data_IF_511048978109
#
_entry.id   IF_511048978109
#
_cell.length_a   1.000
_cell.length_b   1.000
_cell.length_c   1.000
_cell.angle_alpha   90.00
_cell.angle_beta   90.00
_cell.angle_gamma   90.00
#
_symmetry.space_group_name_H-M   'P 1'
#
loop_
_entity.id
_entity.type
_entity.pdbx_description
1 polymer ?
#
# COMPACT_ATOMS: atom_id res chain seq x y z
N UNK A 1 11.94 -12.62 12.59
CA UNK A 1 12.17 -13.05 13.42
C UNK A 1 12.12 -14.50 14.05
N UNK A 2 12.52 -15.45 14.36
CA UNK A 2 12.34 -16.69 14.81
C UNK A 2 10.80 -16.41 15.42
N UNK A 3 9.93 -17.25 15.60
CA UNK A 3 8.40 -17.50 16.12
C UNK A 3 8.69 -17.13 17.65
N UNK A 4 9.97 -17.96 18.17
CA UNK A 4 10.09 -18.06 19.71
C UNK A 4 9.92 -16.59 20.09
N UNK A 5 10.93 -15.88 19.72
CA UNK A 5 11.77 -15.14 19.88
C UNK A 5 10.67 -13.37 20.14
N UNK A 6 9.21 -13.71 19.08
CA UNK A 6 7.98 -13.32 19.11
C UNK A 6 7.62 -13.15 20.62
N UNK A 7 7.15 -14.62 20.68
CA UNK A 7 6.58 -14.64 22.36
C UNK A 7 7.23 -13.95 23.74
N UNK A 8 8.34 -13.84 24.20
CA UNK A 8 9.05 -13.82 24.95
C UNK A 8 9.39 -12.66 25.10
N UNK A 9 8.96 -11.44 24.74
CA UNK A 9 8.90 -9.98 24.93
C UNK A 9 10.16 -9.43 25.30
N UNK A 10 11.67 -10.54 25.98
CA UNK A 10 12.14 -9.73 26.71
C UNK A 10 13.97 -10.29 25.86
N UNK A 11 13.95 -10.38 24.41
CA UNK A 11 14.87 -10.61 23.48
C UNK A 11 16.01 -9.64 23.75
N UNK A 12 16.83 -9.35 24.25
CA UNK A 12 17.77 -8.48 24.31
C UNK A 12 18.89 -8.29 22.88
N UNK A 13 18.08 -9.48 22.12
CA UNK A 13 18.86 -8.79 20.36
C UNK A 13 18.62 -7.68 19.94
N UNK A 14 19.75 -7.06 18.70
CA UNK A 14 19.53 -5.86 17.94
C UNK A 14 18.56 -5.82 17.50
N UNK A 15 17.98 -6.77 17.17
CA UNK A 15 16.75 -7.01 16.23
C UNK A 15 15.69 -6.51 16.92
N UNK A 16 15.08 -7.07 18.23
CA UNK A 16 14.05 -6.88 19.12
C UNK A 16 14.43 -5.30 19.44
N UNK A 17 15.27 -4.74 20.08
CA UNK A 17 15.65 -3.31 19.92
C UNK A 17 14.96 -2.17 18.82
N UNK A 18 14.91 -2.85 17.63
CA UNK A 18 14.81 -2.02 16.63
C UNK A 18 13.11 -2.41 16.20
N UNK A 19 12.76 -3.72 16.33
CA UNK A 19 11.15 -3.90 16.28
C UNK A 19 10.38 -2.98 17.53
N UNK A 20 10.83 -2.84 18.58
CA UNK A 20 10.65 -2.15 19.79
C UNK A 20 10.38 -0.63 19.38
N UNK A 21 11.27 -0.19 18.48
CA UNK A 21 11.25 0.97 18.51
C UNK A 21 10.63 1.83 17.29
N UNK A 22 9.90 0.37 16.36
CA UNK A 22 9.36 0.53 15.59
C UNK A 22 7.72 0.49 15.96
N UNK A 23 7.57 0.00 16.75
CA UNK A 23 6.57 -0.37 17.69
C UNK A 23 6.02 1.07 18.17
N UNK A 24 6.44 1.12 18.67
CA UNK A 24 6.82 3.01 19.43
C UNK A 24 6.17 4.01 18.33
N UNK A 25 6.70 4.13 16.85
CA UNK A 25 6.60 5.04 16.00
C UNK A 25 4.67 4.65 15.69
N UNK A 26 4.40 3.40 15.63
CA UNK A 26 3.05 2.72 15.19
C UNK A 26 2.18 3.07 16.12
N UNK A 27 2.95 3.32 17.99
CA UNK A 27 1.77 3.57 18.80
C UNK A 27 1.86 5.01 18.69
N UNK A 28 2.33 5.81 18.31
CA UNK A 28 2.25 7.26 18.24
C UNK A 28 1.31 7.59 16.94
N UNK A 29 1.34 7.04 15.96
CA UNK A 29 0.73 6.98 14.82
C UNK A 29 -0.69 7.07 14.97
N UNK A 30 -0.72 5.59 15.76
CA UNK A 30 -2.47 4.87 16.23
C UNK A 30 -2.81 6.56 17.12
N UNK A 31 -2.25 7.51 17.54
CA UNK A 31 -2.76 8.47 18.61
C UNK A 31 -3.35 9.39 17.54
N UNK A 32 -2.91 9.23 16.25
CA UNK A 32 -3.44 10.50 14.89
C UNK A 32 -4.37 9.74 14.54
N UNK A 33 -4.63 8.90 14.46
CA UNK A 33 -6.04 8.44 14.03
C UNK A 33 -7.52 9.38 13.81
N UNK A 34 -7.76 9.89 12.69
CA UNK A 34 -8.94 11.23 12.94
C UNK A 34 -8.59 12.18 12.48
N UNK A 35 -7.20 12.36 12.61
CA UNK A 35 -6.89 14.10 12.21
C UNK A 35 -6.83 14.17 10.99
N UNK A 36 -6.99 15.41 10.10
CA UNK A 36 -6.95 15.74 8.72
C UNK A 36 -5.55 15.45 8.48
N UNK A 37 -4.58 15.10 7.30
CA UNK A 37 -3.47 15.43 6.56
C UNK A 37 -2.68 16.54 6.98
N UNK A 38 -3.46 17.90 7.32
CA UNK A 38 -2.44 18.72 7.81
C UNK A 38 -2.07 18.87 9.30
N UNK A 39 -2.86 18.57 10.18
CA UNK A 39 -2.81 18.96 11.67
C UNK A 39 -2.00 17.58 12.26
N UNK A 40 -2.43 15.82 11.03
CA UNK A 40 -1.07 15.09 11.55
C UNK A 40 0.22 15.27 10.85
N UNK A 41 0.44 15.82 9.84
CA UNK A 41 1.53 16.62 9.43
C UNK A 41 2.55 17.61 10.71
N UNK A 42 1.26 18.34 11.45
CA UNK A 42 1.71 19.10 12.55
C UNK A 42 2.21 18.01 13.79
N UNK A 43 1.43 17.32 14.16
CA UNK A 43 1.54 16.38 15.02
C UNK A 43 2.73 15.53 14.94
N UNK A 44 3.29 14.56 13.87
CA UNK A 44 4.53 14.53 13.66
C UNK A 44 5.76 15.33 13.68
N UNK A 45 5.35 16.36 13.51
CA UNK A 45 6.79 17.17 13.72
C UNK A 45 7.27 17.45 14.99
N UNK A 46 5.85 17.59 16.09
CA UNK A 46 5.92 17.84 17.26
C UNK A 46 6.39 16.77 18.69
N UNK A 47 5.82 15.41 17.39
CA UNK A 47 6.11 14.46 18.49
C UNK A 47 7.75 13.54 18.33
N UNK A 48 8.16 12.75 19.34
CA UNK A 48 9.34 11.85 19.49
C UNK A 48 9.28 10.95 18.46
N UNK A 49 9.13 11.16 17.31
CA UNK A 49 9.26 9.86 16.12
C UNK A 49 10.63 10.46 15.34
N UNK A 50 10.74 11.85 15.30
CA UNK A 50 12.27 12.06 14.95
C UNK A 50 13.25 11.45 15.63
N UNK A 51 13.35 11.41 16.99
CA UNK A 51 14.01 10.83 17.53
C UNK A 51 14.13 9.34 18.18
N UNK A 52 13.06 8.69 17.77
CA UNK A 52 12.72 7.72 17.69
C UNK A 52 13.44 7.30 16.21
N UNK A 53 13.87 7.48 15.16
CA UNK A 53 14.28 7.59 14.11
C UNK A 53 15.63 7.58 14.08
N UNK A 54 16.09 8.57 15.06
CA UNK A 54 17.86 8.89 15.00
C UNK A 54 18.20 7.52 15.50
N UNK A 55 17.55 6.69 16.77
CA UNK A 55 17.83 5.56 17.56
C UNK A 55 17.98 4.37 16.81
N UNK A 56 16.66 4.61 15.68
CA UNK A 56 17.03 3.36 15.27
C UNK A 56 18.05 3.27 14.02
N UNK A 57 18.34 4.35 13.15
CA UNK A 57 19.94 4.43 12.73
C UNK A 57 20.95 4.48 13.53
N UNK A 58 21.02 4.73 14.48
CA UNK A 58 22.53 4.79 15.98
C UNK A 58 22.34 3.14 16.21
N UNK A 59 21.41 2.42 16.28
CA UNK A 59 20.96 0.79 16.51
C UNK A 59 21.77 -0.04 15.17
N UNK A 60 21.27 0.49 13.94
CA UNK A 60 21.56 -0.17 12.78
C UNK A 60 23.06 0.31 12.72
N UNK A 61 23.91 0.75 12.84
CA UNK A 61 24.94 1.63 12.77
C UNK A 61 25.80 0.85 13.70
N UNK A 62 25.51 0.82 14.72
CA UNK A 62 26.37 -0.41 15.53
C UNK A 62 25.95 -1.88 15.59
N UNK A 63 25.59 -2.35 14.74
CA UNK A 63 24.97 -3.87 14.48
C UNK A 63 26.06 -4.40 13.14
N UNK A 64 26.85 -5.06 13.15
CA UNK A 64 27.84 -5.78 12.08
C UNK A 64 27.16 -7.24 12.21
N UNK A 65 26.98 -7.64 10.77
CA UNK A 65 27.11 -9.36 10.69
C UNK A 65 27.57 -9.17 9.15
N UNK A 66 27.75 -10.47 9.16
CA UNK A 66 28.45 -11.07 7.46
C UNK A 66 27.25 -10.62 6.52
N UNK A 67 27.70 -10.08 5.60
CA UNK A 67 26.69 -10.04 4.33
C UNK A 67 25.94 -11.27 3.66
N UNK A 68 26.32 -12.21 3.93
CA UNK A 68 25.66 -13.62 3.40
C UNK A 68 24.43 -13.98 4.54
N UNK A 69 24.29 -13.76 5.77
CA UNK A 69 23.39 -13.64 6.54
C UNK A 69 22.29 -13.03 6.35
N UNK A 70 21.24 -13.37 6.84
CA UNK A 70 19.88 -12.72 7.20
C UNK A 70 19.39 -11.65 7.41
N UNK A 71 20.54 -11.02 8.29
CA UNK A 71 20.94 -10.26 9.52
C UNK A 71 21.85 -9.03 8.54
N UNK A 72 22.76 -9.71 7.64
CA UNK A 72 23.68 -9.13 6.83
C UNK A 72 22.69 -8.30 5.95
N UNK A 73 21.89 -9.11 5.24
CA UNK A 73 20.88 -8.73 4.36
C UNK A 73 19.62 -7.45 4.52
N UNK A 74 19.16 -7.95 6.04
CA UNK A 74 18.37 -7.18 6.35
C UNK A 74 18.99 -5.58 6.90
N UNK A 75 20.27 -5.46 7.05
CA UNK A 75 20.92 -3.90 7.39
C UNK A 75 21.40 -3.65 6.08
N UNK A 76 21.15 -3.80 5.17
CA UNK A 76 21.52 -3.52 3.85
C UNK A 76 20.65 -2.76 3.45
N UNK A 77 19.46 -3.67 3.14
CA UNK A 77 18.10 -3.81 2.43
C UNK A 77 18.08 -2.23 3.33
N UNK A 78 18.18 -1.85 4.86
CA UNK A 78 17.66 -1.07 5.44
C UNK A 78 18.74 -0.10 5.53
N UNK A 79 19.65 0.49 4.90
CA UNK A 79 20.35 1.43 5.08
C UNK A 79 20.26 1.54 3.34
N UNK A 80 20.03 0.70 2.33
CA UNK A 80 19.97 1.40 1.35
C UNK A 80 18.30 2.22 1.19
N UNK A 81 17.25 1.61 2.22
CA UNK A 81 15.84 2.31 1.98
C UNK A 81 15.99 3.69 3.17
N UNK A 82 17.10 3.54 4.04
CA UNK A 82 17.16 4.83 4.74
C UNK A 82 16.79 6.18 3.97
N UNK A 83 16.90 6.74 2.62
CA UNK A 83 16.80 7.85 2.16
C UNK A 83 14.95 8.12 2.29
N UNK A 84 14.09 6.85 1.83
CA UNK A 84 12.70 6.75 1.77
C UNK A 84 11.83 6.52 3.17
N UNK A 85 12.40 5.85 3.77
CA UNK A 85 11.86 5.36 5.54
C UNK A 85 10.77 6.81 5.99
N UNK A 86 11.88 8.18 6.04
CA UNK A 86 11.48 9.30 6.77
C UNK A 86 10.38 9.95 5.64
N UNK A 87 10.01 9.33 4.29
CA UNK A 87 9.37 10.28 3.65
C UNK A 87 8.00 10.73 4.01
N UNK A 88 7.45 9.75 4.91
CA UNK A 88 5.98 10.24 5.59
C UNK A 88 5.59 11.26 6.06
N UNK A 89 6.88 11.99 6.71
CA UNK A 89 6.98 13.39 7.33
C UNK A 89 6.86 14.34 6.54
N UNK A 90 7.04 14.75 4.94
CA UNK A 90 6.72 15.27 3.95
C UNK A 90 5.28 16.31 4.05
N UNK A 91 4.32 15.07 4.01
CA UNK A 91 3.36 14.81 3.95
C UNK A 91 2.27 14.22 5.08
N UNK A 92 0.99 14.56 5.81
CA UNK A 92 0.20 13.82 6.82
C UNK A 92 -0.21 13.38 6.11
N UNK A 93 -0.85 13.30 4.95
CA UNK A 93 -1.62 11.90 4.06
C UNK A 93 -1.06 10.67 4.49
N UNK A 94 0.34 10.58 3.87
CA UNK A 94 1.18 9.72 3.87
C UNK A 94 1.19 8.68 5.20
N UNK A 95 1.03 6.99 5.01
CA UNK A 95 0.56 6.41 5.83
C UNK A 95 2.44 6.27 6.28
N UNK A 96 2.27 5.53 7.71
CA UNK A 96 4.15 5.29 8.20
C UNK A 96 4.13 3.88 7.69
N UNK A 97 3.21 3.36 7.21
CA UNK A 97 3.51 1.96 6.76
C UNK A 97 2.78 1.38 5.16
N UNK A 98 3.61 0.85 4.46
CA UNK A 98 3.21 0.94 2.96
C UNK A 98 2.26 -0.08 2.58
N UNK A 99 2.02 -0.88 3.81
CA UNK A 99 1.32 -2.41 3.90
C UNK A 99 0.31 -2.41 3.05
N UNK A 100 -1.14 -1.11 3.16
CA UNK A 100 -1.88 -0.71 2.96
C UNK A 100 -1.82 -1.39 0.95
N UNK A 101 -0.86 -0.09 0.50
CA UNK A 101 -0.48 0.31 -1.14
C UNK A 101 -0.15 -1.45 -1.79
N UNK A 102 0.53 -1.75 -0.51
CA UNK A 102 0.92 -3.03 -1.02
C UNK A 102 -0.12 -4.42 -1.08
N UNK A 103 -0.92 -4.33 -0.39
CA UNK A 103 -1.82 -5.23 -0.21
C UNK A 103 -2.79 -4.60 -1.04
N UNK A 104 -3.91 -3.60 -1.86
CA UNK A 104 -4.43 -3.34 -2.68
C UNK A 104 -3.84 -3.13 -3.73
N UNK A 105 -2.69 -2.68 -4.20
CA UNK A 105 -2.19 -2.65 -5.27
C UNK A 105 -1.20 -3.73 -5.89
N UNK A 106 0.08 -4.07 -5.26
CA UNK A 106 0.89 -4.65 -5.55
C UNK A 106 0.69 -6.32 -5.56
N UNK A 107 0.14 -6.19 -4.19
CA UNK A 107 -0.10 -7.94 -3.96
C UNK A 107 -1.51 -8.96 -4.75
N UNK A 108 -2.15 -8.40 -5.32
CA UNK A 108 -3.17 -8.96 -6.40
C UNK A 108 -2.22 -9.07 -7.30
N UNK A 109 -1.73 -8.09 -7.94
CA UNK A 109 -0.52 -8.16 -9.55
C UNK A 109 0.03 -9.64 -9.13
N UNK A 110 0.71 -9.26 -8.14
CA UNK A 110 1.69 -10.48 -7.99
C UNK A 110 1.52 -11.73 -7.96
N UNK A 111 -0.04 -11.98 -7.24
CA UNK A 111 -0.84 -13.44 -6.96
C UNK A 111 -1.48 -13.55 -8.54
N UNK A 112 -1.93 -12.80 -8.90
CA UNK A 112 -2.34 -12.89 -10.70
C UNK A 112 -1.33 -13.64 -11.81
N UNK A 113 -0.06 -13.36 -11.25
CA UNK A 113 1.02 -14.16 -11.88
C UNK A 113 0.77 -15.81 -11.74
N UNK A 114 0.08 -16.06 -10.92
CA UNK A 114 0.17 -17.34 -10.65
C UNK A 114 -0.51 -18.07 -11.71
N UNK A 115 -1.58 -17.37 -12.34
CA UNK A 115 -2.68 -17.71 -12.97
C UNK A 115 -2.31 -17.23 -14.67
N UNK A 116 -1.26 -16.48 -15.16
CA UNK A 116 -1.21 -16.27 -16.53
C UNK A 116 0.22 -15.87 -16.10
N UNK A 117 1.20 -16.62 -15.28
CA UNK A 117 2.57 -17.11 -15.75
C UNK A 117 4.06 -15.61 -15.67
N UNK A 118 3.19 -15.48 -17.24
CA UNK A 118 4.26 -14.25 -17.99
C UNK A 118 3.67 -13.17 -19.01
N UNK A 119 3.76 -12.44 -19.36
CA UNK A 119 3.67 -11.76 -20.30
C UNK A 119 4.56 -12.31 -21.59
N UNK A 120 3.83 -11.97 -22.76
CA UNK A 120 4.59 -12.37 -24.29
C UNK A 120 5.45 -10.88 -24.40
N UNK A 121 4.79 -9.80 -24.29
CA UNK A 121 5.48 -8.43 -24.92
C UNK A 121 5.49 -7.33 -23.49
N UNK A 122 6.28 -6.73 -23.63
CA UNK A 122 6.60 -5.54 -22.48
C UNK A 122 5.33 -4.89 -22.61
N UNK A 123 4.86 -4.26 -23.48
CA UNK A 123 3.64 -3.79 -23.89
C UNK A 123 2.05 -4.20 -23.35
N UNK A 124 2.38 -5.88 -23.27
CA UNK A 124 1.19 -6.70 -22.39
C UNK A 124 1.66 -6.32 -20.81
N UNK A 125 2.46 -6.67 -20.93
CA UNK A 125 2.57 -6.40 -19.17
C UNK A 125 2.56 -4.78 -18.96
N UNK A 126 2.49 -3.80 -19.27
CA UNK A 126 2.30 -2.55 -19.02
C UNK A 126 0.51 -2.20 -19.00
N UNK A 127 0.27 -2.94 -19.90
CA UNK A 127 -1.74 -3.16 -20.17
C UNK A 127 -1.81 -3.81 -18.67
N UNK A 128 -1.28 -5.04 -19.12
CA UNK A 128 -1.96 -5.52 -17.00
C UNK A 128 -1.64 -4.69 -16.40
N UNK A 129 -1.02 -3.77 -16.06
CA UNK A 129 -0.59 -2.92 -14.97
C UNK A 129 -1.03 -2.12 -14.40
N UNK A 130 -1.94 -1.17 -15.80
CA UNK A 130 -2.84 -0.56 -15.88
C UNK A 130 -4.04 -0.92 -15.38
N UNK A 131 -4.62 -1.77 -16.07
CA UNK A 131 -5.79 -1.98 -15.91
C UNK A 131 -6.05 -3.08 -14.53
N UNK A 132 -4.85 -3.77 -13.96
CA UNK A 132 -5.11 -4.06 -12.44
C UNK A 132 -5.07 -2.48 -11.33
N UNK A 133 -4.11 -1.55 -11.61
CA UNK A 133 -4.26 -0.66 -11.11
C UNK A 133 -5.93 0.17 -11.00
N UNK A 134 -6.60 0.33 -12.25
CA UNK A 134 -7.34 0.80 -12.48
C UNK A 134 -8.33 -0.04 -11.39
N UNK A 135 -8.73 -0.87 -11.61
CA UNK A 135 -9.43 -2.25 -11.13
C UNK A 135 -9.47 -1.91 -9.63
N UNK A 136 -8.29 -1.87 -9.04
CA UNK A 136 -7.89 -1.66 -7.77
C UNK A 136 -8.40 -0.69 -7.13
N UNK A 137 -8.25 0.36 -7.56
CA UNK A 137 -8.93 1.77 -7.60
C UNK A 137 -9.99 1.94 -7.49
N UNK A 138 -10.78 1.16 -8.61
CA UNK A 138 -12.30 1.25 -8.28
C UNK A 138 -13.01 0.71 -7.16
N UNK A 139 -11.79 -0.43 -6.47
CA UNK A 139 -12.25 -1.04 -5.67
C UNK A 139 -12.25 -0.09 -4.26
N UNK A 140 -11.27 0.43 -4.12
CA UNK A 140 -10.76 1.30 -3.28
C UNK A 140 -11.93 2.52 -2.84
N UNK A 141 -12.27 2.59 -4.00
CA UNK A 141 -13.64 4.27 -4.45
C UNK A 141 -14.81 3.51 -4.16
N UNK A 142 -15.29 2.28 -3.84
CA UNK A 142 -16.60 1.61 -3.87
C UNK A 142 -17.32 1.57 -4.23
N UNK A 143 -16.39 1.12 -5.81
CA UNK A 143 -17.57 0.93 -7.01
C UNK A 143 -17.65 -0.15 -7.59
N UNK A 144 -18.60 -0.39 -8.68
CA UNK A 144 -18.29 -2.42 -9.46
C UNK A 144 -16.95 -2.11 -9.96
N UNK A 145 -16.20 -3.24 -9.40
CA UNK A 145 -15.18 -2.78 -10.57
C UNK A 145 -16.02 -3.35 -12.07
N UNK A 146 -16.84 -4.32 -12.20
CA UNK A 146 -16.96 -4.75 -13.70
C UNK A 146 -17.86 -3.57 -14.28
N UNK A 147 -19.11 -2.94 -13.93
CA UNK A 147 -19.23 -2.07 -14.20
C UNK A 147 -18.36 -0.40 -14.78
N UNK A 148 -17.40 -0.74 -13.80
CA UNK A 148 -16.59 0.17 -14.25
C UNK A 148 -15.37 0.11 -15.24
N UNK A 149 -14.88 -1.00 -15.24
CA UNK A 149 -13.89 -1.32 -16.92
C UNK A 149 -15.15 -1.58 -17.80
N UNK A 150 -16.24 -1.75 -17.83
CA UNK A 150 -17.56 -1.36 -19.46
C UNK A 150 -17.51 -0.39 -19.56
N UNK A 151 -18.11 0.38 -18.71
CA UNK A 151 -18.21 2.13 -18.77
C UNK A 151 -16.40 2.44 -19.26
N UNK A 152 -15.78 2.71 -18.72
CA UNK A 152 -14.72 3.12 -19.06
C UNK A 152 -14.37 2.33 -20.68
N UNK A 153 -14.69 1.47 -21.16
CA UNK A 153 -14.14 0.87 -22.22
C UNK A 153 -15.00 1.57 -23.14
N UNK A 154 -16.45 1.84 -23.03
CA UNK A 154 -17.51 1.70 -23.24
C UNK A 154 -17.17 3.50 -24.04
N UNK A 155 -16.60 4.31 -22.99
CA UNK A 155 -16.62 5.95 -23.41
C UNK A 155 -14.53 6.20 -23.67
N UNK A 156 -13.84 5.31 -23.33
CA UNK A 156 -12.50 5.76 -23.73
C UNK A 156 -12.14 5.79 -24.96
N UNK A 157 -13.13 5.02 -25.78
CA UNK A 157 -12.83 5.81 -27.31
C UNK A 157 -13.20 7.09 -28.07
N UNK A 158 -13.89 7.99 -27.33
CA UNK A 158 -14.17 9.36 -27.26
C UNK A 158 -13.41 10.23 -26.74
N UNK A 159 -12.18 9.67 -25.96
CA UNK A 159 -11.36 10.73 -25.59
C UNK A 159 -9.55 10.45 -26.53
N UNK A 160 -9.89 9.38 -27.36
CA UNK A 160 -8.58 9.10 -27.98
C UNK A 160 -7.50 10.03 -28.69
N UNK A 161 -8.53 10.74 -29.55
CA UNK A 161 -8.31 12.07 -30.57
C UNK A 161 -8.05 13.52 -29.16
N UNK A 162 -9.08 13.61 -28.13
CA UNK A 162 -9.24 14.63 -27.55
C UNK A 162 -9.46 14.29 -26.21
N UNK A 163 -8.26 14.25 -25.16
CA UNK A 163 -7.66 13.63 -23.68
C UNK A 163 -8.76 14.55 -23.17
N UNK A 164 -9.04 16.03 -23.13
CA UNK A 164 -9.58 16.74 -22.06
C UNK A 164 -10.76 15.79 -22.00
N UNK A 165 -11.02 16.16 -20.05
CA UNK A 165 -12.28 15.93 -19.34
C UNK A 165 -11.78 13.99 -19.19
N UNK A 166 -10.57 13.39 -19.65
CA UNK A 166 -10.61 12.27 -19.12
C UNK A 166 -10.59 11.67 -17.74
N UNK A 167 -10.20 12.75 -16.86
CA UNK A 167 -10.50 12.74 -15.25
C UNK A 167 -12.16 12.45 -15.14
N UNK A 168 -13.02 12.48 -15.64
CA UNK A 168 -14.27 12.34 -15.71
C UNK A 168 -14.11 10.65 -15.44
N UNK A 169 -13.46 9.96 -16.41
CA UNK A 169 -13.84 8.39 -15.93
C UNK A 169 -12.68 7.62 -14.99
N UNK A 170 -12.08 8.12 -14.68
CA UNK A 170 -11.41 7.82 -13.39
C UNK A 170 -12.50 7.59 -11.92
N UNK A 171 -12.02 6.71 -11.44
CA UNK A 171 -12.68 5.55 -10.37
C UNK A 171 -13.52 6.81 -9.21
N UNK A 172 -12.50 8.18 -8.94
CA UNK A 172 -13.18 9.02 -7.83
C UNK A 172 -14.27 9.55 -8.53
N UNK A 173 -14.17 10.21 -9.92
CA UNK A 173 -15.07 10.84 -10.39
C UNK A 173 -16.60 11.17 -9.91
N UNK A 174 -16.70 11.98 -9.64
CA UNK A 174 -19.03 11.83 -9.55
C UNK A 174 -19.27 11.31 -10.68
N UNK A 175 -18.95 11.34 -12.24
CA UNK A 175 -19.60 10.53 -12.99
C UNK A 175 -19.61 8.81 -12.79
N UNK A 176 -18.56 8.20 -12.42
CA UNK A 176 -18.33 7.20 -12.67
C UNK A 176 -18.64 7.00 -10.59
N UNK A 177 -18.71 7.41 -9.75
CA UNK A 177 -19.37 7.43 -8.53
C UNK A 177 -21.29 7.09 -9.30
N UNK A 178 -21.69 7.48 -9.76
CA UNK A 178 -22.99 7.83 -10.20
C UNK A 178 -23.30 6.49 -10.77
N UNK A 179 -22.38 6.15 -12.01
CA UNK A 179 -22.90 5.04 -13.19
C UNK A 179 -22.21 3.85 -12.74
N UNK A 180 -21.56 3.64 -11.61
CA UNK A 180 -20.60 2.10 -11.04
C UNK A 180 -20.96 2.33 -10.19
N UNK A 181 -21.67 2.82 -9.24
CA UNK A 181 -22.47 2.76 -7.50
C UNK A 181 -22.86 1.44 -7.49
N UNK A 182 -22.30 0.25 -6.24
CA UNK A 182 -22.81 -0.97 -5.98
C UNK A 182 -24.20 -0.78 -5.38
N UNK A 183 -24.96 -1.81 -6.17
CA UNK A 183 -26.16 -1.56 -5.27
C UNK A 183 -26.40 -2.66 -4.51
N UNK A 184 -26.75 -1.90 -3.12
CA UNK A 184 -26.80 -3.08 -1.90
C UNK A 184 -27.92 -4.19 -1.70
N UNK A 185 -28.93 -4.08 -2.67
CA UNK A 185 -30.16 -4.73 -2.86
C UNK A 185 -29.70 -6.10 -3.78
N UNK A 186 -28.72 -5.94 -4.75
CA UNK A 186 -28.43 -7.11 -5.95
C UNK A 186 -27.57 -8.21 -4.84
N UNK A 187 -27.05 -7.89 -3.38
CA UNK A 187 -26.52 -8.64 -3.14
C UNK A 187 -27.40 -10.10 -2.17
N UNK A 188 -28.65 -9.62 -1.96
CA UNK A 188 -29.10 -10.68 -1.35
C UNK A 188 -30.04 -12.14 -2.54
N UNK A 189 -30.00 -11.50 -3.39
CA UNK A 189 -30.62 -13.12 -4.71
C UNK A 189 -29.59 -13.52 -5.36
N UNK A 190 -28.42 -13.36 -5.66
CA UNK A 190 -26.96 -13.67 -6.68
C UNK A 190 -26.07 -14.26 -6.06
N UNK A 191 -26.16 -15.52 -5.41
CA UNK A 191 -24.79 -16.08 -4.71
C UNK A 191 -24.13 -16.28 -5.28
N UNK A 192 -23.83 -15.45 -6.69
CA UNK A 192 -22.01 -15.37 -6.99
C UNK A 192 -21.44 -14.35 -7.12
N UNK A 193 -21.91 -13.37 -6.26
CA UNK A 193 -20.47 -12.66 -5.23
C UNK A 193 -19.65 -13.12 -4.21
N UNK A 194 -19.39 -14.50 -4.49
CA UNK A 194 -18.22 -14.44 -3.65
C UNK A 194 -16.85 -14.22 -3.11
N UNK A 195 -16.44 -13.45 -2.71
CA UNK A 195 -15.33 -12.73 -2.85
C UNK A 195 -13.97 -13.71 -2.37
N UNK A 196 -14.37 -15.09 -1.97
CA UNK A 196 -13.44 -15.70 -2.04
C UNK A 196 -12.65 -16.25 -3.50
N UNK A 197 -13.19 -15.66 -4.46
CA UNK A 197 -12.38 -16.10 -6.08
C UNK A 197 -11.34 -15.46 -6.14
N UNK A 198 -11.02 -14.54 -4.92
CA UNK A 198 -9.19 -14.13 -5.43
C UNK A 198 -9.04 -14.02 -4.32
N UNK A 199 -8.52 -15.13 -3.85
CA UNK A 199 -7.95 -15.58 -2.32
C UNK A 199 -6.29 -15.95 -3.49
#
# INVERSE_FOLDING_TARGET
LPAADRKAGKSKSPAALIVNLCDKIFEIERGFTGLTPAERKIQREKSKEREIWKMIWAALDNISASSGSQLGKALTYARNQKPYMENYFLDGGVPVSNNFTESCGARPYAVGRKNFYFHDTVDGAEASSIIYSLAQTAKLNNISVFKYLQTVLLYMPDYINEPEGIEELMPWSDRMQRLCAINKKATVEDGSDNPALFV
#
